data_IF_002691889754
#
_entry.id   IF_002691889754
#
_cell.length_a   1.000
_cell.length_b   1.000
_cell.length_c   1.000
_cell.angle_alpha   90.00
_cell.angle_beta   90.00
_cell.angle_gamma   90.00
#
_symmetry.space_group_name_H-M   'P 1'
#
loop_
_entity.id
_entity.type
_entity.pdbx_description
1 polymer ?
#
# COMPACT_ATOMS: atom_id res chain seq x y z
N UNK A 1 -7.84 32.35 2.59
CA UNK A 1 -7.02 31.18 2.06
C UNK A 1 -8.31 29.72 2.22
N UNK A 2 -8.91 29.01 0.76
CA UNK A 2 -9.71 28.25 1.36
C UNK A 2 -8.83 26.64 2.52
N UNK A 3 -9.71 26.72 2.88
CA UNK A 3 -9.01 25.32 3.97
C UNK A 3 -9.23 24.21 3.02
N UNK A 4 -8.19 24.02 2.05
CA UNK A 4 -8.21 22.36 1.52
C UNK A 4 -8.55 21.10 2.34
N UNK A 5 -8.84 20.07 1.79
CA UNK A 5 -9.17 18.53 2.47
C UNK A 5 -7.51 18.17 2.93
N UNK A 6 -6.69 18.33 2.68
CA UNK A 6 -5.20 18.04 3.03
C UNK A 6 -4.89 18.95 4.27
N UNK A 7 -5.07 19.94 4.13
CA UNK A 7 -5.03 21.16 5.35
C UNK A 7 -5.75 20.64 6.52
N UNK A 8 -6.82 20.50 6.39
CA UNK A 8 -7.70 19.27 7.37
C UNK A 8 -6.55 18.02 7.98
N UNK A 9 -6.30 17.28 7.05
CA UNK A 9 -5.54 16.05 7.58
C UNK A 9 -4.23 16.74 7.92
N UNK A 10 -3.41 16.88 7.81
CA UNK A 10 -2.50 17.45 8.64
C UNK A 10 -2.74 18.06 9.87
N UNK A 11 -3.40 18.61 9.86
CA UNK A 11 -4.01 19.14 11.49
C UNK A 11 -4.70 18.01 12.36
N UNK A 12 -5.60 17.54 11.83
CA UNK A 12 -5.55 16.23 12.53
C UNK A 12 -4.79 15.04 12.79
N UNK A 13 -3.58 15.05 12.20
CA UNK A 13 -2.84 14.46 11.86
C UNK A 13 -1.46 15.14 13.52
N UNK A 14 -1.27 15.96 13.19
CA UNK A 14 -0.49 16.53 14.43
C UNK A 14 -1.64 16.82 16.03
N UNK A 15 -2.85 16.84 15.97
CA UNK A 15 -3.56 16.83 17.09
C UNK A 15 -3.81 15.24 17.56
N UNK A 16 -3.93 14.49 16.91
CA UNK A 16 -4.25 12.91 17.29
C UNK A 16 -2.79 12.50 17.78
N UNK A 17 -1.62 13.24 16.79
CA UNK A 17 -0.20 12.72 17.36
C UNK A 17 -0.02 13.44 18.89
N UNK A 18 -0.56 14.25 19.19
CA UNK A 18 -0.48 15.41 20.67
C UNK A 18 -1.18 14.67 21.11
N UNK A 19 -2.58 14.42 21.07
CA UNK A 19 -3.05 13.81 22.43
C UNK A 19 -2.77 12.70 22.51
N UNK A 20 -2.19 11.83 21.84
CA UNK A 20 -1.14 10.18 21.69
C UNK A 20 0.51 10.15 22.51
N UNK A 21 0.35 11.44 22.19
CA UNK A 21 1.99 11.46 22.72
C UNK A 21 1.94 12.22 24.16
N UNK A 22 2.51 11.21 24.98
CA UNK A 22 3.26 11.39 26.33
C UNK A 22 4.69 12.65 25.95
N UNK A 23 5.16 12.06 24.77
CA UNK A 23 6.50 12.63 24.30
C UNK A 23 6.37 14.07 23.11
N UNK A 24 6.23 15.31 23.82
CA UNK A 24 6.25 16.24 23.04
C UNK A 24 7.37 16.59 21.87
N UNK A 25 8.64 15.49 21.18
CA UNK A 25 9.48 15.66 20.77
C UNK A 25 8.51 14.81 19.21
N UNK A 26 7.47 14.17 19.66
CA UNK A 26 6.75 13.18 18.38
C UNK A 26 6.20 13.91 17.73
N UNK A 27 5.42 15.33 18.19
CA UNK A 27 4.74 16.73 17.58
C UNK A 27 5.51 17.14 17.22
N UNK A 28 6.49 17.86 17.51
CA UNK A 28 7.85 18.35 17.31
C UNK A 28 8.25 18.60 15.78
N UNK A 29 8.62 16.66 15.66
CA UNK A 29 9.31 15.60 14.23
C UNK A 29 8.22 16.00 13.50
N UNK A 30 7.03 15.63 13.40
CA UNK A 30 5.78 15.47 12.69
C UNK A 30 5.37 17.52 12.23
N UNK A 31 5.47 18.45 13.67
CA UNK A 31 5.66 19.64 12.39
C UNK A 31 6.73 19.96 11.56
N UNK A 32 7.88 19.28 11.46
CA UNK A 32 8.71 19.65 10.34
C UNK A 32 8.66 19.29 8.77
N UNK A 33 8.12 17.62 9.09
CA UNK A 33 7.64 17.28 7.94
C UNK A 33 6.66 17.23 7.49
N UNK A 34 5.80 17.75 8.11
CA UNK A 34 4.23 18.25 7.51
C UNK A 34 4.32 19.34 6.11
N UNK A 35 4.67 20.57 6.94
CA UNK A 35 4.71 21.96 6.20
C UNK A 35 5.09 20.94 3.87
N UNK A 36 6.02 20.39 3.61
CA UNK A 36 7.17 19.95 2.92
C UNK A 36 6.03 18.59 1.93
N UNK A 37 5.27 18.22 2.65
CA UNK A 37 4.43 17.25 2.03
C UNK A 37 3.06 17.80 1.64
N UNK A 38 2.98 18.58 2.65
CA UNK A 38 1.44 19.95 1.98
C UNK A 38 1.68 20.58 1.23
N UNK A 39 2.71 21.14 0.69
CA UNK A 39 3.61 21.57 -0.50
C UNK A 39 3.19 20.80 -1.64
N UNK A 40 3.92 19.79 -1.07
CA UNK A 40 3.90 18.62 -2.35
C UNK A 40 2.41 18.25 -2.89
N UNK A 41 1.36 18.15 -2.00
CA UNK A 41 0.03 17.34 -2.18
C UNK A 41 -0.73 18.90 -2.81
N UNK A 42 -0.04 20.14 -2.56
CA UNK A 42 -1.22 21.31 -3.03
C UNK A 42 -0.29 21.42 -4.41
N UNK A 43 0.59 20.95 -4.54
CA UNK A 43 1.49 21.76 -6.26
C UNK A 43 1.84 22.49 -6.27
N UNK A 44 2.43 23.07 -5.02
CA UNK A 44 3.31 24.38 -4.77
C UNK A 44 4.92 24.06 -4.52
N UNK A 45 4.88 22.45 -4.32
CA UNK A 45 6.72 22.33 -4.39
C UNK A 45 6.39 21.09 -5.34
N UNK A 46 7.88 20.72 -6.43
CA UNK A 46 7.90 19.59 -6.77
C UNK A 46 8.32 18.45 -5.71
N UNK A 47 8.35 17.19 -6.31
CA UNK A 47 8.53 16.36 -5.70
C UNK A 47 10.13 15.81 -5.36
N UNK A 48 11.37 16.51 -5.92
CA UNK A 48 12.64 17.37 -5.99
C UNK A 48 12.74 18.01 -4.90
N UNK A 49 12.01 19.10 -5.20
CA UNK A 49 11.97 20.29 -3.73
C UNK A 49 11.73 19.88 -2.69
N UNK A 50 10.90 18.84 -2.31
CA UNK A 50 10.17 18.17 -1.52
C UNK A 50 11.19 17.22 -0.88
N UNK A 51 11.53 16.36 -1.27
CA UNK A 51 12.86 15.60 -1.16
C UNK A 51 14.09 16.18 -0.80
N UNK A 52 14.49 17.17 -1.04
CA UNK A 52 15.64 18.36 -0.58
C UNK A 52 15.18 19.07 0.40
N UNK A 53 14.26 18.95 0.90
CA UNK A 53 13.82 19.95 2.53
C UNK A 53 13.48 18.78 3.40
N UNK A 54 13.19 17.75 3.08
CA UNK A 54 13.06 16.48 3.69
C UNK A 54 14.40 16.14 4.29
N UNK A 55 15.45 15.99 3.45
CA UNK A 55 16.76 15.59 3.64
C UNK A 55 17.45 16.65 4.11
N UNK A 56 17.28 18.09 4.40
CA UNK A 56 17.72 18.46 5.02
C UNK A 56 17.13 19.00 6.50
N UNK A 57 16.11 18.18 6.75
CA UNK A 57 15.41 18.56 7.97
C UNK A 57 16.01 17.17 8.87
N UNK A 58 17.06 17.05 9.11
CA UNK A 58 17.42 15.96 10.15
C UNK A 58 16.52 14.67 10.27
N UNK A 59 16.49 13.83 9.41
CA UNK A 59 15.92 12.45 8.80
C UNK A 59 16.07 11.47 10.12
N UNK A 60 17.42 11.32 10.49
CA UNK A 60 17.93 10.32 11.29
C UNK A 60 16.81 10.43 12.70
N UNK A 61 16.58 11.55 13.45
CA UNK A 61 16.07 11.96 14.83
C UNK A 61 14.97 11.17 15.03
N UNK A 62 13.70 10.73 14.11
CA UNK A 62 12.89 10.45 14.22
C UNK A 62 12.51 10.15 12.36
N UNK A 63 13.12 9.06 12.14
CA UNK A 63 12.74 8.41 10.83
C UNK A 63 11.72 7.99 10.55
N UNK A 64 10.85 7.28 11.41
CA UNK A 64 10.09 6.25 11.70
C UNK A 64 8.66 7.06 11.47
N UNK A 65 8.81 8.28 12.02
CA UNK A 65 7.29 9.28 12.24
C UNK A 65 7.48 10.21 10.27
N UNK A 66 8.22 9.81 9.41
CA UNK A 66 8.22 10.35 8.37
C UNK A 66 7.63 9.04 7.33
N UNK A 67 8.08 7.66 7.57
CA UNK A 67 6.93 6.92 7.26
C UNK A 67 5.98 6.60 7.44
N UNK A 68 5.70 6.47 9.14
CA UNK A 68 4.27 6.51 9.58
C UNK A 68 3.37 7.73 8.74
N UNK A 69 3.60 8.86 8.58
CA UNK A 69 3.00 10.36 7.66
C UNK A 69 2.66 9.63 6.58
N UNK A 70 4.01 9.40 5.76
CA UNK A 70 3.52 9.23 4.32
C UNK A 70 2.55 7.84 4.15
N UNK A 71 3.09 6.88 4.58
CA UNK A 71 1.97 5.58 4.77
C UNK A 71 0.54 5.84 5.13
N UNK A 72 0.23 6.73 6.69
CA UNK A 72 -0.83 7.25 6.65
C UNK A 72 -1.87 8.10 5.34
N UNK A 73 -0.49 9.01 4.71
CA UNK A 73 -1.40 9.63 3.46
C UNK A 73 -1.48 8.75 2.30
N UNK A 74 -0.80 7.61 2.06
CA UNK A 74 -1.40 6.70 0.97
C UNK A 74 -2.41 5.80 1.25
N UNK A 75 -2.56 5.48 2.51
CA UNK A 75 -4.04 5.38 3.00
C UNK A 75 -5.11 6.27 2.91
N UNK A 76 -5.21 6.99 3.12
CA UNK A 76 -5.95 8.14 3.26
C UNK A 76 -6.58 9.14 2.40
N UNK A 77 -5.50 9.22 1.56
CA UNK A 77 -5.24 10.67 0.29
C UNK A 77 -4.95 9.56 -0.76
N UNK A 78 -5.47 8.50 -1.15
CA UNK A 78 -5.74 8.16 -2.81
C UNK A 78 -5.24 9.02 -3.78
N UNK A 79 -5.87 10.27 -3.73
CA UNK A 79 -5.40 10.99 -5.04
C UNK A 79 -4.02 11.77 -4.91
N UNK A 80 -3.33 11.63 -3.75
CA UNK A 80 -1.85 11.76 -3.96
C UNK A 80 -0.68 10.44 -3.83
N UNK A 81 -1.24 9.38 -4.04
CA UNK A 81 -0.26 8.52 -4.78
C UNK A 81 0.46 8.80 -5.59
N UNK A 82 0.21 9.57 -7.03
CA UNK A 82 1.67 9.64 -7.66
C UNK A 82 2.27 10.98 -7.30
N UNK A 83 2.08 11.61 -6.62
CA UNK A 83 3.00 12.38 -5.48
C UNK A 83 3.91 11.69 -4.28
N UNK A 84 3.25 11.14 -3.89
CA UNK A 84 3.98 10.06 -2.93
C UNK A 84 5.38 9.54 -3.85
N UNK A 85 4.28 8.31 -4.73
CA UNK A 85 5.42 8.07 -5.76
C UNK A 85 6.59 8.73 -6.25
N UNK A 86 6.57 9.93 -6.90
CA UNK A 86 7.36 10.40 -7.31
C UNK A 86 8.31 11.03 -5.90
N UNK A 87 8.14 11.45 -5.21
CA UNK A 87 8.93 11.62 -3.71
C UNK A 87 9.96 10.91 -3.65
N UNK A 88 8.86 9.65 -3.29
CA UNK A 88 10.34 8.30 -2.82
C UNK A 88 11.07 8.03 -4.02
N UNK A 89 10.99 8.31 -5.51
CA UNK A 89 11.63 7.92 -6.16
C UNK A 89 12.88 9.25 -6.34
N UNK A 90 12.49 10.52 -6.12
CA UNK A 90 12.83 11.92 -5.47
C UNK A 90 14.31 11.19 -4.87
N UNK A 91 13.83 11.20 -3.40
CA UNK A 91 14.58 10.44 -2.48
C UNK A 91 15.77 9.38 -2.81
N UNK A 92 15.41 8.21 -3.66
CA UNK A 92 16.12 6.85 -3.81
C UNK A 92 16.91 7.66 -4.47
N UNK A 93 16.35 9.00 -5.82
CA UNK A 93 17.63 9.02 -6.79
C UNK A 93 18.83 9.70 -6.46
N UNK A 94 18.58 10.89 -5.03
CA UNK A 94 19.29 11.46 -4.01
C UNK A 94 20.41 10.65 -3.39
N UNK A 95 19.94 9.64 -3.06
CA UNK A 95 20.45 8.25 -2.54
C UNK A 95 21.54 7.64 -3.63
N UNK A 96 21.28 7.22 -4.38
CA UNK A 96 21.99 6.54 -5.68
C UNK A 96 22.98 7.70 -6.31
N UNK A 97 22.54 9.21 -6.51
CA UNK A 97 23.39 10.23 -7.39
C UNK A 97 24.57 10.36 -6.13
N UNK A 98 24.66 10.26 -4.59
CA UNK A 98 25.84 10.85 -3.98
C UNK A 98 27.35 9.99 -4.11
N UNK A 99 28.00 10.91 -4.71
CA UNK A 99 29.34 10.49 -4.87
C UNK A 99 29.64 9.26 -4.06
N UNK A 100 30.49 8.10 -4.62
CA UNK A 100 30.83 6.93 -3.95
C UNK A 100 32.06 7.49 -3.37
N UNK A 101 32.59 6.88 -1.92
CA UNK A 101 33.86 7.89 -1.31
C UNK A 101 35.01 7.33 -1.65
N UNK A 102 35.14 8.12 -2.19
CA UNK A 102 36.68 7.95 -3.17
C UNK A 102 37.70 8.73 -2.45
N UNK A 103 38.06 8.19 -1.42
CA UNK A 103 39.31 8.81 -0.16
C UNK A 103 39.77 10.52 -0.57
N UNK A 104 39.52 11.22 -0.81
CA UNK A 104 39.59 12.75 -0.76
C UNK A 104 39.20 13.76 -0.50
N UNK A 105 37.42 13.37 -0.90
CA UNK A 105 36.62 14.60 -0.59
C UNK A 105 35.83 14.37 0.18
N UNK A 106 35.07 15.30 1.10
CA UNK A 106 33.92 15.35 2.45
C UNK A 106 32.70 14.96 1.96
N UNK A 107 32.12 14.85 0.98
CA UNK A 107 30.70 14.54 0.38
C UNK A 107 30.90 12.99 0.43
N UNK A 108 30.49 12.33 1.69
CA UNK A 108 29.90 11.34 2.41
C UNK A 108 28.43 10.75 1.93
N UNK A 109 28.16 9.91 1.19
CA UNK A 109 26.80 10.05 1.12
C UNK A 109 26.16 10.09 2.59
N UNK A 110 24.99 10.65 2.64
CA UNK A 110 24.23 11.35 3.96
C UNK A 110 24.01 10.24 4.37
N UNK A 111 24.09 9.73 5.49
CA UNK A 111 24.17 8.52 5.93
C UNK A 111 22.85 8.61 6.59
N UNK A 112 21.94 9.49 7.16
CA UNK A 112 20.80 9.85 7.30
C UNK A 112 19.81 9.23 6.70
N UNK A 113 20.11 9.64 5.10
CA UNK A 113 18.58 9.20 4.37
C UNK A 113 18.88 7.35 3.85
N UNK A 114 20.25 7.20 3.72
CA UNK A 114 20.89 5.80 3.51
C UNK A 114 19.95 5.04 4.71
N UNK A 115 20.00 5.21 6.31
CA UNK A 115 19.59 4.71 7.04
C UNK A 115 17.96 4.46 7.23
N UNK A 116 17.47 6.16 6.56
CA UNK A 116 16.37 6.13 6.30
C UNK A 116 15.18 5.10 5.39
N UNK A 117 16.36 5.19 4.35
CA UNK A 117 15.82 4.34 3.20
C UNK A 117 15.69 2.76 3.53
N UNK A 118 16.44 2.20 4.23
CA UNK A 118 16.67 0.90 5.05
C UNK A 118 15.26 0.41 5.88
N UNK A 119 14.35 1.28 6.25
CA UNK A 119 13.35 1.49 7.12
C UNK A 119 11.97 0.57 6.59
N UNK A 120 12.71 1.45 5.37
CA UNK A 120 11.06 1.48 3.80
C UNK A 120 10.59 -0.08 4.23
N UNK A 121 11.43 -1.65 3.85
CA UNK A 121 10.65 -2.20 4.11
C UNK A 121 9.70 -3.45 5.50
N UNK A 122 10.65 -3.34 6.59
CA UNK A 122 9.99 -3.33 7.87
C UNK A 122 9.14 -2.41 8.06
N UNK A 123 8.92 -1.07 8.16
CA UNK A 123 8.02 -0.11 8.47
C UNK A 123 6.86 -0.34 7.20
N UNK A 124 6.70 -0.54 5.96
CA UNK A 124 6.09 -0.80 5.01
C UNK A 124 4.83 -1.84 5.70
N UNK A 125 5.23 -2.98 5.74
CA UNK A 125 5.09 -4.86 6.50
C UNK A 125 4.06 -4.25 7.49
N UNK A 126 4.53 -3.83 8.66
CA UNK A 126 3.95 -3.26 10.12
C UNK A 126 3.00 -2.33 9.85
N UNK A 127 3.04 -1.40 9.18
CA UNK A 127 1.54 -0.83 7.85
C UNK A 127 0.56 -1.72 7.88
N UNK A 128 1.17 -2.23 6.59
CA UNK A 128 -0.08 -3.58 5.68
C UNK A 128 -0.57 -4.10 6.94
N UNK A 129 0.13 -5.04 7.38
CA UNK A 129 -0.60 -5.46 8.38
C UNK A 129 -1.14 -5.13 9.38
N UNK A 130 -0.80 -3.84 10.20
CA UNK A 130 -1.53 -3.26 10.98
C UNK A 130 -3.52 -2.92 10.23
N UNK A 131 -3.02 -2.26 8.85
CA UNK A 131 -4.19 -2.03 8.50
C UNK A 131 -5.11 -3.36 7.96
N UNK A 132 -4.66 -5.09 7.69
CA UNK A 132 -5.45 -5.91 7.57
C UNK A 132 -5.80 -6.21 8.63
N UNK A 133 -5.30 -6.55 9.76
CA UNK A 133 -5.93 -6.41 11.02
C UNK A 133 -6.98 -5.61 11.36
N UNK A 134 -7.23 -4.28 11.05
CA UNK A 134 -8.08 -3.45 10.83
C UNK A 134 -9.03 -3.04 10.55
N UNK A 135 -9.46 -3.98 9.10
CA UNK A 135 -9.90 -3.89 8.17
C UNK A 135 -11.50 -4.22 8.17
N UNK A 136 -11.91 -4.84 9.26
CA UNK A 136 -13.06 -5.39 9.55
C UNK A 136 -14.08 -4.74 9.99
N UNK A 137 -13.25 -3.32 10.62
CA UNK A 137 -14.70 -2.50 11.32
C UNK A 137 -15.10 -1.26 9.61
N UNK A 138 -14.36 -1.53 8.45
CA UNK A 138 -14.55 -0.66 7.69
C UNK A 138 -16.14 -1.12 7.12
N UNK A 139 -16.45 -1.92 6.64
CA UNK A 139 -17.75 -2.04 5.64
C UNK A 139 -19.18 -1.22 5.98
N UNK A 140 -19.60 -1.12 6.87
CA UNK A 140 -21.07 -0.72 7.42
C UNK A 140 -21.68 0.96 6.77
N UNK A 141 -22.16 0.27 5.34
CA UNK A 141 -22.36 1.59 4.75
C UNK A 141 -22.95 2.77 5.20
N UNK A 142 -24.04 2.66 6.17
CA UNK A 142 -24.47 3.16 7.06
C UNK A 142 -24.32 4.69 7.65
N UNK A 143 -22.92 4.89 7.39
CA UNK A 143 -21.97 6.32 8.23
C UNK A 143 -21.01 6.88 6.82
N UNK A 144 -21.40 6.84 6.15
CA UNK A 144 -20.71 7.12 4.55
C UNK A 144 -20.60 8.53 4.22
N UNK A 145 -21.67 9.47 5.32
CA UNK A 145 -21.44 10.66 4.66
C UNK A 145 -22.30 11.56 5.80
N UNK A 146 -21.91 12.47 6.46
CA UNK A 146 -22.15 13.96 7.12
C UNK A 146 -23.48 14.05 6.78
N UNK A 147 -24.11 14.30 7.68
CA UNK A 147 -25.78 15.19 7.29
C UNK A 147 -25.67 15.98 5.93
N UNK A 148 -24.59 16.23 5.33
CA UNK A 148 -24.54 17.50 4.37
C UNK A 148 -24.10 16.73 3.41
N UNK A 149 -24.14 15.61 3.30
CA UNK A 149 -23.67 14.21 1.78
C UNK A 149 -22.16 14.55 1.59
N UNK A 150 -21.22 15.16 2.51
CA UNK A 150 -19.86 15.21 2.13
C UNK A 150 -19.42 13.60 3.45
N UNK A 151 -18.22 13.23 2.21
CA UNK A 151 -17.85 11.76 2.02
C UNK A 151 -16.87 11.58 3.33
N UNK A 152 -17.84 11.31 4.31
CA UNK A 152 -16.62 11.46 5.65
C UNK A 152 -14.97 10.45 5.43
N UNK A 153 -14.30 10.49 6.35
CA UNK A 153 -12.62 10.26 6.21
C UNK A 153 -12.94 8.86 5.72
N UNK A 154 -11.83 8.07 5.05
CA UNK A 154 -11.81 6.75 4.34
C UNK A 154 -11.46 5.85 5.53
N UNK A 155 -13.01 4.48 5.71
CA UNK A 155 -12.71 3.86 6.73
C UNK A 155 -11.23 2.96 6.67
N UNK A 156 -11.27 1.91 7.37
CA UNK A 156 -10.33 1.23 7.81
C UNK A 156 -9.88 0.13 6.43
N UNK A 157 -11.61 -0.24 5.83
CA UNK A 157 -11.37 -1.29 4.65
C UNK A 157 -11.10 -0.58 3.75
N UNK A 158 -11.51 1.18 3.01
CA UNK A 158 -10.85 1.87 2.13
C UNK A 158 -9.58 2.30 2.25
N UNK A 159 -8.85 2.17 3.50
CA UNK A 159 -7.79 2.42 3.68
C UNK A 159 -6.80 1.45 3.47
N UNK A 160 -6.91 0.45 3.65
CA UNK A 160 -6.49 -1.24 3.04
C UNK A 160 -6.38 -0.90 1.87
N UNK A 161 -7.57 -0.66 1.09
CA UNK A 161 -7.52 -1.12 -0.39
C UNK A 161 -6.67 0.03 -0.96
N UNK A 162 -6.29 1.45 -0.43
CA UNK A 162 -5.77 2.44 -1.04
C UNK A 162 -4.23 2.07 -0.82
N UNK A 163 -3.91 1.56 0.33
CA UNK A 163 -2.23 0.92 1.18
C UNK A 163 -2.42 0.09 -0.28
N UNK A 164 -2.99 -1.09 -0.51
CA UNK A 164 -3.04 -2.35 -1.66
C UNK A 164 -2.12 -1.14 -2.87
N UNK A 165 -3.50 -0.34 -3.82
CA UNK A 165 -2.78 0.17 -4.26
C UNK A 165 -1.59 1.31 -4.52
N UNK A 166 -1.47 1.58 -3.69
CA UNK A 166 0.21 2.68 -3.05
C UNK A 166 0.88 1.68 -3.27
N UNK A 167 0.80 0.75 -2.87
CA UNK A 167 1.93 -0.59 -2.95
C UNK A 167 2.27 -0.82 -4.18
N UNK A 168 1.50 -1.43 -4.99
CA UNK A 168 1.08 -1.89 -6.15
C UNK A 168 2.12 -0.45 -7.11
N UNK A 169 1.77 0.32 -7.14
CA UNK A 169 2.23 1.92 -7.66
C UNK A 169 3.79 1.66 -7.42
N UNK A 170 4.15 1.60 -6.37
CA UNK A 170 5.33 1.75 -5.96
C UNK A 170 6.45 0.46 -6.07
N UNK A 171 5.39 -0.80 -6.62
CA UNK A 171 6.15 -1.94 -7.11
C UNK A 171 6.62 -1.81 -8.40
N UNK A 172 5.36 -1.03 -9.04
CA UNK A 172 5.79 -0.68 -10.86
C UNK A 172 7.12 0.52 -10.70
N UNK A 173 6.99 1.36 -9.97
CA UNK A 173 7.71 2.18 -9.72
C UNK A 173 9.31 1.98 -9.34
N UNK A 174 9.26 0.68 -9.24
CA UNK A 174 11.24 0.50 -9.03
C UNK A 174 11.72 0.96 -7.73
N UNK A 175 10.90 1.41 -6.66
CA UNK A 175 11.29 1.92 -5.55
C UNK A 175 12.32 0.88 -5.14
N UNK A 176 13.20 0.84 -4.34
CA UNK A 176 14.51 0.38 -3.59
C UNK A 176 14.46 -1.16 -4.03
N UNK A 177 15.01 -1.44 -4.86
CA UNK A 177 15.16 -3.01 -6.01
C UNK A 177 15.37 -4.26 -4.69
N UNK A 178 15.92 -3.77 -4.04
CA UNK A 178 16.41 -4.88 -2.17
C UNK A 178 14.57 -5.64 -1.93
N UNK A 179 13.68 -4.54 -2.09
CA UNK A 179 12.23 -4.82 -1.12
C UNK A 179 11.25 -5.53 -2.31
N UNK A 180 11.95 -5.52 -3.65
CA UNK A 180 10.81 -5.29 -4.86
C UNK A 180 10.57 -7.42 -4.93
N UNK A 181 10.75 -8.01 -4.30
CA UNK A 181 10.89 -9.29 -4.52
C UNK A 181 9.83 -9.88 -2.95
N UNK A 182 9.88 -8.35 -1.83
CA UNK A 182 8.62 -8.95 -0.82
C UNK A 182 7.58 -7.93 -1.20
N UNK A 183 7.41 -7.18 -1.69
CA UNK A 183 6.21 -6.28 -2.59
C UNK A 183 5.57 -7.37 -3.49
N UNK A 184 6.55 -7.83 -4.28
CA UNK A 184 5.62 -9.16 -5.29
C UNK A 184 5.03 -10.25 -4.46
N UNK A 185 5.74 -10.67 -3.66
CA UNK A 185 5.10 -11.47 -2.11
C UNK A 185 4.21 -11.40 -2.18
N UNK A 186 3.79 -10.37 -1.63
CA UNK A 186 2.48 -9.87 -0.68
C UNK A 186 1.79 -9.46 -2.02
N UNK A 187 2.21 -9.53 -2.98
CA UNK A 187 0.78 -9.51 -3.91
C UNK A 187 0.19 -11.03 -4.75
N UNK A 188 1.12 -11.38 -4.52
CA UNK A 188 0.85 -12.92 -4.68
C UNK A 188 0.07 -13.28 -3.66
N UNK A 189 0.66 -13.30 -2.40
CA UNK A 189 -0.36 -13.49 -0.84
C UNK A 189 -2.04 -13.26 -0.86
N UNK A 190 -1.55 -11.68 -1.32
CA UNK A 190 -2.87 -11.27 -1.49
C UNK A 190 -4.34 -12.17 -2.57
N UNK A 191 -3.48 -12.27 -4.39
CA UNK A 191 -4.24 -12.71 -4.81
C UNK A 191 -4.57 -14.07 -4.37
N UNK A 192 -3.42 -14.94 -4.28
CA UNK A 192 -4.09 -16.51 -3.57
C UNK A 192 -4.61 -16.58 -3.02
N UNK A 193 -5.05 -15.64 -1.71
CA UNK A 193 -5.75 -15.38 -0.02
C UNK A 193 -7.02 -15.49 -0.74
N UNK A 194 -7.83 -14.93 -1.84
CA UNK A 194 -8.71 -14.59 -2.20
C UNK A 194 -9.10 -15.47 -3.56
N UNK A 195 -8.46 -15.25 -4.23
CA UNK A 195 -8.67 -16.34 -5.72
C UNK A 195 -8.47 -17.64 -5.92
N UNK A 196 -7.64 -18.28 -4.70
CA UNK A 196 -7.60 -19.93 -4.15
C UNK A 196 -8.61 -20.50 -3.89
N UNK A 197 -9.33 -19.80 -3.03
CA UNK A 197 -10.70 -20.12 -2.32
C UNK A 197 -12.35 -19.75 -2.64
N UNK A 198 -12.65 -20.76 -2.09
CA UNK A 198 -13.82 -20.93 -2.08
C UNK A 198 -14.78 -19.64 -1.43
N UNK A 199 -16.41 -19.04 -1.71
CA UNK A 199 -16.47 -17.70 -1.09
C UNK A 199 -17.20 -18.48 0.06
N UNK A 200 -18.03 -18.97 -0.01
CA UNK A 200 -18.79 -19.97 1.34
C UNK A 200 -17.92 -20.49 2.75
N UNK A 201 -16.19 -20.67 2.20
CA UNK A 201 -15.24 -20.97 3.26
C UNK A 201 -14.38 -20.09 3.61
N UNK A 202 -14.47 -18.38 3.60
CA UNK A 202 -14.16 -17.50 3.63
C UNK A 202 -13.81 -17.24 4.81
N UNK A 203 -12.96 -17.04 5.62
CA UNK A 203 -12.62 -16.76 6.78
C UNK A 203 -11.83 -15.26 7.20
N UNK A 204 -11.21 -14.95 5.69
CA UNK A 204 -10.19 -13.87 6.17
C UNK A 204 -9.25 -13.87 7.06
N UNK A 205 -9.00 -15.15 7.65
CA UNK A 205 -7.45 -15.11 8.25
C UNK A 205 -7.66 -14.96 9.55
N UNK A 206 -9.14 -14.12 9.97
CA UNK A 206 -8.99 -13.26 11.37
C UNK A 206 -9.70 -14.43 12.40
N UNK A 207 -9.62 -14.66 13.52
CA UNK A 207 -10.05 -15.56 14.77
C UNK A 207 -11.20 -14.28 15.02
N UNK A 208 -12.87 -14.43 14.31
CA UNK A 208 -13.77 -13.71 14.73
C UNK A 208 -14.49 -13.87 16.15
N UNK A 209 -13.81 -13.14 16.91
CA UNK A 209 -14.40 -13.16 18.96
C UNK A 209 -15.68 -12.36 18.74
N UNK A 210 -15.77 -11.30 17.88
CA UNK A 210 -16.30 -9.73 18.45
C UNK A 210 -17.83 -10.01 17.95
N UNK A 211 -17.59 -10.31 15.52
CA UNK A 211 -18.63 -9.37 15.37
C UNK A 211 -18.90 -10.07 14.34
N UNK A 212 -20.09 -10.47 13.71
CA UNK A 212 -20.55 -11.27 12.77
C UNK A 212 -20.48 -10.29 10.95
N UNK A 213 -19.49 -9.84 10.84
CA UNK A 213 -19.40 -9.46 9.66
C UNK A 213 -19.55 -10.21 8.30
N UNK A 214 -20.28 -9.95 7.98
CA UNK A 214 -21.05 -11.21 6.77
C UNK A 214 -19.50 -11.38 5.95
N UNK A 215 -19.50 -12.67 5.62
CA UNK A 215 -18.33 -13.51 5.33
C UNK A 215 -18.42 -13.11 3.64
N UNK A 216 -19.35 -12.54 3.00
CA UNK A 216 -18.97 -12.03 1.51
C UNK A 216 -18.45 -10.65 1.32
N UNK A 217 -19.25 -9.93 2.83
CA UNK A 217 -18.39 -8.26 2.58
C UNK A 217 -16.95 -8.26 2.62
N UNK A 218 -16.80 -9.23 3.92
CA UNK A 218 -14.92 -8.87 3.71
C UNK A 218 -14.28 -9.69 2.39
N UNK A 219 -15.13 -10.58 1.86
CA UNK A 219 -14.49 -11.26 1.07
C UNK A 219 -14.03 -10.47 -0.22
N UNK A 220 -15.22 -9.79 -0.55
CA UNK A 220 -14.77 -8.54 -1.67
C UNK A 220 -14.25 -7.60 -1.30
N UNK A 221 -14.09 -6.95 -0.10
CA UNK A 221 -13.26 -5.66 0.53
C UNK A 221 -11.52 -7.03 0.07
N UNK A 222 -11.55 -7.83 0.58
CA UNK A 222 -10.35 -8.27 -0.12
C UNK A 222 -9.85 -9.11 -1.06
N UNK A 223 -10.55 -9.01 -2.03
CA UNK A 223 -10.63 -8.75 -4.17
C UNK A 223 -10.29 -7.98 -3.72
N UNK A 224 -10.98 -6.71 -3.67
CA UNK A 224 -10.66 -4.86 -4.04
C UNK A 224 -9.39 -4.84 -3.48
N UNK A 225 -8.55 -5.03 -2.67
CA UNK A 225 -7.67 -5.11 -2.41
C UNK A 225 -6.39 -5.46 -2.88
N UNK A 226 -6.42 -7.03 -3.28
CA UNK A 226 -5.84 -7.84 -4.21
C UNK A 226 -5.77 -7.49 -6.03
N UNK A 227 -6.57 -7.23 -6.11
CA UNK A 227 -6.78 -6.74 -7.75
C UNK A 227 -6.02 -5.01 -7.70
N UNK A 228 -5.91 -3.96 -6.91
CA UNK A 228 -4.96 -3.38 -7.30
C UNK A 228 -3.77 -3.63 -7.71
N UNK A 229 -2.92 -4.36 -6.88
CA UNK A 229 -1.86 -5.08 -7.60
C UNK A 229 -1.49 -5.24 -9.08
N UNK A 230 -2.96 -6.09 -9.84
CA UNK A 230 -2.78 -6.57 -10.96
C UNK A 230 -3.07 -4.95 -11.89
N UNK A 231 -4.17 -4.39 -11.54
CA UNK A 231 -4.46 -2.88 -12.25
C UNK A 231 -3.12 -1.94 -12.23
N UNK A 232 -2.31 -1.90 -10.99
CA UNK A 232 -1.44 -0.86 -10.80
C UNK A 232 0.04 -1.50 -11.27
N UNK A 233 -0.02 -2.90 -11.20
CA UNK A 233 1.26 -3.58 -11.40
C UNK A 233 1.24 -4.95 -12.04
N UNK A 234 0.41 -5.04 -12.60
CA UNK A 234 0.34 -6.63 -13.60
C UNK A 234 1.40 -6.96 -14.42
N UNK A 235 2.38 -6.35 -14.36
CA UNK A 235 3.84 -6.71 -15.55
C UNK A 235 4.65 -6.83 -14.52
N UNK A 236 4.62 -6.36 -13.72
CA UNK A 236 5.84 -6.42 -12.17
C UNK A 236 5.43 -7.99 -11.26
N UNK A 237 4.22 -8.06 -10.97
CA UNK A 237 3.80 -9.12 -10.35
C UNK A 237 3.67 -10.52 -11.39
N UNK A 238 3.56 -10.13 -12.70
CA UNK A 238 3.76 -11.21 -13.58
C UNK A 238 5.33 -11.74 -13.86
N UNK A 239 6.26 -10.71 -13.80
CA UNK A 239 7.74 -11.11 -14.43
C UNK A 239 8.47 -12.02 -12.92
N UNK A 240 7.86 -12.66 -12.37
CA UNK A 240 8.50 -13.48 -11.42
C UNK A 240 8.49 -14.94 -12.26
N UNK A 241 8.11 -14.92 -13.42
CA UNK A 241 8.48 -15.81 -14.35
C UNK A 241 9.42 -16.93 -14.11
N UNK A 242 9.41 -18.30 -14.28
CA UNK A 242 10.70 -19.13 -13.93
C UNK A 242 11.18 -19.61 -12.93
N UNK A 243 12.20 -20.36 -12.72
CA UNK A 243 12.94 -20.86 -11.33
C UNK A 243 12.83 -19.57 -9.89
N UNK A 244 12.76 -18.79 -10.42
CA UNK A 244 12.53 -17.42 -9.68
C UNK A 244 11.34 -16.99 -8.71
N UNK A 245 10.37 -17.11 -9.38
CA UNK A 245 9.41 -16.99 -9.24
C UNK A 245 8.61 -17.61 -8.49
N UNK A 246 9.02 -19.09 -9.03
CA UNK A 246 8.89 -20.60 -8.47
C UNK A 246 9.47 -20.58 -6.83
N UNK A 247 10.19 -20.46 -6.74
CA UNK A 247 11.48 -20.14 -5.50
C UNK A 247 10.68 -18.73 -4.36
N UNK A 248 10.54 -17.69 -5.09
CA UNK A 248 9.94 -16.73 -4.56
C UNK A 248 8.61 -17.11 -4.07
N UNK A 249 7.28 -18.08 -4.82
CA UNK A 249 6.20 -18.05 -5.03
C UNK A 249 5.91 -19.19 -3.37
N UNK A 250 6.86 -20.06 -3.54
CA UNK A 250 7.14 -21.49 -2.44
C UNK A 250 7.07 -20.58 -0.75
N UNK A 251 8.12 -19.72 -0.92
CA UNK A 251 8.22 -19.11 0.59
C UNK A 251 7.00 -18.47 0.69
N UNK A 252 6.06 -17.66 -0.23
CA UNK A 252 4.85 -17.36 0.96
C UNK A 252 3.66 -17.94 0.56
N UNK A 253 4.19 -19.16 0.60
CA UNK A 253 3.03 -20.35 0.63
C UNK A 253 2.18 -20.16 -0.24
N UNK A 254 2.54 -20.03 -1.66
CA UNK A 254 1.70 -20.66 -3.08
C UNK A 254 1.89 -22.24 -3.24
N UNK A 255 1.72 -22.64 -1.60
CA UNK A 255 2.31 -24.23 -1.78
C UNK A 255 1.22 -24.94 -2.55
N UNK A 256 1.33 -26.86 -2.68
CA UNK A 256 0.34 -27.41 -3.46
C UNK A 256 -1.11 -27.66 -2.17
N UNK A 257 -1.97 -27.46 -2.67
CA UNK A 257 -3.16 -28.25 -2.22
C UNK A 257 -4.10 -27.73 -1.02
N UNK A 258 -3.50 -26.36 -0.56
CA UNK A 258 -4.57 -25.69 0.21
C UNK A 258 -6.10 -24.82 -0.37
N UNK A 259 -5.99 -24.56 -1.40
CA UNK A 259 -7.15 -24.39 -2.41
C UNK A 259 -8.10 -24.67 -3.42
N UNK A 260 -8.76 -23.89 -4.11
CA UNK A 260 -9.49 -24.30 -5.32
C UNK A 260 -7.90 -24.12 -6.81
N UNK A 261 -6.88 -23.72 -6.76
CA UNK A 261 -5.73 -24.32 -7.31
C UNK A 261 -5.37 -25.41 -7.20
N UNK A 262 -4.67 -26.27 -8.50
CA UNK A 262 -4.34 -27.53 -8.42
C UNK A 262 -3.39 -27.80 -9.24
N UNK A 263 -2.70 -27.12 -9.46
CA UNK A 263 -1.20 -27.20 -10.36
C UNK A 263 -0.20 -26.87 -9.62
N UNK A 264 0.91 -26.75 -10.12
CA UNK A 264 2.66 -26.53 -9.47
C UNK A 264 2.73 -25.94 -8.44
N UNK A 265 3.31 -26.04 -6.94
CA UNK A 265 3.58 -24.91 -6.67
C UNK A 265 4.58 -23.81 -7.29
N UNK A 266 4.39 -22.85 -6.29
CA UNK A 266 5.14 -21.11 -6.66
C UNK A 266 4.37 -20.56 -7.68
N UNK A 267 4.32 -19.37 -8.20
CA UNK A 267 4.32 -18.96 -9.29
C UNK A 267 4.04 -19.07 -10.76
N UNK A 268 3.24 -19.27 -11.68
CA UNK A 268 3.52 -19.75 -12.81
C UNK A 268 2.36 -19.02 -13.68
N UNK A 269 2.43 -19.19 -15.28
CA UNK A 269 1.58 -18.70 -16.31
C UNK A 269 0.29 -19.46 -15.91
N UNK A 270 -0.28 -20.40 -15.83
CA UNK A 270 -0.59 -21.08 -15.66
C UNK A 270 -2.39 -20.81 -14.44
N UNK A 271 -1.18 -20.66 -13.16
CA UNK A 271 -1.84 -20.12 -12.00
C UNK A 271 -2.09 -18.74 -12.50
N UNK A 272 -1.54 -17.66 -13.03
CA UNK A 272 -1.94 -16.17 -14.08
C UNK A 272 -3.20 -16.23 -14.17
N UNK A 273 -3.06 -17.53 -15.34
CA UNK A 273 -4.34 -17.93 -16.21
C UNK A 273 -5.82 -18.33 -15.38
N UNK A 274 -5.53 -19.14 -14.25
CA UNK A 274 -6.20 -19.25 -13.21
C UNK A 274 -7.06 -18.22 -12.66
N UNK A 275 -6.19 -17.58 -11.95
CA UNK A 275 -6.63 -16.44 -11.10
C UNK A 275 -7.47 -15.19 -12.20
N UNK A 276 -7.19 -15.28 -13.40
CA UNK A 276 -7.87 -14.39 -14.12
C UNK A 276 -9.58 -15.25 -14.77
N UNK A 277 -9.28 -16.19 -15.04
CA UNK A 277 -10.81 -16.86 -14.83
C UNK A 277 -11.42 -17.26 -13.73
N UNK A 278 -10.91 -17.43 -12.21
CA UNK A 278 -11.72 -16.66 -11.12
C UNK A 278 -12.35 -15.23 -11.27
N UNK A 279 -11.75 -14.41 -11.27
CA UNK A 279 -12.20 -13.12 -11.84
C UNK A 279 -12.69 -12.90 -12.89
N UNK A 280 -12.81 -13.31 -13.97
CA UNK A 280 -13.86 -13.40 -14.71
C UNK A 280 -15.68 -14.18 -14.46
N UNK A 281 -15.07 -15.65 -14.13
CA UNK A 281 -16.10 -16.22 -13.15
C UNK A 281 -16.88 -15.59 -12.00
N UNK A 282 -16.27 -13.94 -11.03
CA UNK A 282 -17.42 -13.36 -10.57
C UNK A 282 -18.23 -12.37 -11.35
N UNK A 283 -17.18 -12.09 -12.44
CA UNK A 283 -18.06 -10.99 -13.16
C UNK A 283 -19.35 -11.78 -13.95
N UNK A 284 -19.55 -13.02 -14.40
CA UNK A 284 -20.55 -13.57 -14.56
C UNK A 284 -21.63 -13.95 -14.11
N UNK A 285 -21.33 -14.56 -12.55
CA UNK A 285 -22.59 -14.24 -11.59
C UNK A 285 -23.26 -12.97 -11.35
N UNK A 286 -24.19 -12.71 -11.49
CA UNK A 286 -25.45 -11.55 -11.51
C UNK A 286 -25.48 -11.54 -10.48
N UNK A 287 -25.42 -10.24 -10.12
CA UNK A 287 -25.34 -9.42 -8.22
C UNK A 287 -24.39 -9.82 -6.96
N UNK A 288 -23.28 -10.67 -7.46
CA UNK A 288 -22.46 -11.50 -7.48
C UNK A 288 -21.34 -10.22 -6.36
N UNK A 289 -21.23 -9.53 -7.40
CA UNK A 289 -19.86 -8.22 -7.46
C UNK A 289 -20.65 -7.37 -7.23
N UNK A 290 -20.41 -6.11 -5.55
CA UNK A 290 -20.81 -5.14 -5.32
C UNK A 290 -20.11 -4.25 -6.58
N UNK A 291 -20.92 -3.35 -6.73
CA UNK A 291 -20.80 -2.31 -7.72
C UNK A 291 -19.40 -1.72 -7.59
N UNK A 292 -18.82 -1.00 -6.53
CA UNK A 292 -17.82 -0.15 -6.74
C UNK A 292 -16.40 -1.46 -6.98
N UNK A 293 -16.72 -2.50 -6.88
CA UNK A 293 -15.72 -3.49 -6.75
C UNK A 293 -15.96 -4.07 -8.50
N UNK A 294 -16.72 -4.33 -8.89
CA UNK A 294 -17.28 -4.39 -10.35
C UNK A 294 -16.29 -3.84 -11.13
N UNK A 295 -16.18 -2.79 -11.60
CA UNK A 295 -15.43 -1.94 -12.22
C UNK A 295 -13.81 -2.29 -11.86
N UNK A 296 -13.30 -2.39 -11.02
CA UNK A 296 -11.75 -2.63 -10.42
C UNK A 296 -11.39 -4.26 -11.14
N UNK A 297 -12.42 -5.12 -10.45
CA UNK A 297 -12.40 -6.46 -11.23
C UNK A 297 -12.31 -6.62 -12.94
N UNK A 298 -13.46 -6.05 -13.73
CA UNK A 298 -12.96 -6.06 -14.97
C UNK A 298 -11.72 -5.60 -15.48
N UNK A 299 -11.29 -4.23 -14.80
CA UNK A 299 -9.97 -3.49 -15.45
C UNK A 299 -9.18 -4.46 -14.92
N UNK A 300 -8.85 -5.78 -13.49
CA UNK A 300 -8.09 -6.57 -13.56
C UNK A 300 -7.85 -7.34 -14.38
N UNK A 301 -8.95 -8.19 -15.07
CA UNK A 301 -9.47 -9.08 -15.87
C UNK A 301 -8.72 -8.38 -17.41
N UNK A 302 -8.82 -7.36 -17.59
CA UNK A 302 -8.27 -6.52 -19.25
C UNK A 302 -6.90 -6.83 -18.50
N UNK A 303 -6.07 -6.14 -17.62
CA UNK A 303 -4.78 -6.00 -17.56
C UNK A 303 -4.04 -8.31 -17.39
N UNK A 304 -4.36 -8.84 -16.97
CA UNK A 304 -3.83 -9.99 -17.26
C UNK A 304 -4.22 -10.73 -18.19
N UNK A 305 -4.85 -9.94 -19.88
CA UNK A 305 -4.73 -10.44 -21.22
C UNK A 305 -3.44 -10.46 -21.23
#
# INVERSE_FOLDING_TARGET
MAFTRENAWFQTKLTTAAAAAEDDNAVSALRIYTPPLQCLFTGTASAATTADTLIASNLLDRAELLWQLIYAAAAELPEHHPALVDLLLALQSRHQTQPSPSAAEQHAPNPALASWLTLFGPTWRARRDALWAAREDGFDRAAQFDADGKKLLPREGDMYVNFHAFSARLLRAGIAPEVRGMMREAAWEALAGVLEREVEGYDGGIVRERFEIETMVLFWLDVWAGVQWVVFAGEEVRGGEGQKGQQEGERVGLLEVNGLWKGAEGFSEERWGFWRERLRGFLEVRGAVPEPVRGVVEEAVRCME
#
